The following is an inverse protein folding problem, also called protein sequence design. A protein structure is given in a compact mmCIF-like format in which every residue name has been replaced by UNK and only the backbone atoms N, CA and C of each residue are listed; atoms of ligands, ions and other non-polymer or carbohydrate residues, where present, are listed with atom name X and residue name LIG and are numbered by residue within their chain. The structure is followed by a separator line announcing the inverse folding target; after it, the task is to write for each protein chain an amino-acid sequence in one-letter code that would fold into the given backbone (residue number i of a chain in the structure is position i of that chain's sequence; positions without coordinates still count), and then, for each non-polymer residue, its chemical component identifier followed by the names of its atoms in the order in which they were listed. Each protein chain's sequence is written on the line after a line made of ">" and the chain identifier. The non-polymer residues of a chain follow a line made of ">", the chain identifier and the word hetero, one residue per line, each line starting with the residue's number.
data_IF_734491360141
#
_entry.id   IF_734491360141
#
_cell.length_a   1.000
_cell.length_b   1.000
_cell.length_c   1.000
_cell.angle_alpha   90.00
_cell.angle_beta   90.00
_cell.angle_gamma   90.00
#
_symmetry.space_group_name_H-M   'P 1'
#
loop_
_entity.id
_entity.type
_entity.pdbx_description
1 polymer ?
#
# COMPACT_ATOMS: atom_id res chain seq x y z
N UNK A 1 -7.25 -12.24 -19.85
CA UNK A 1 -6.12 -12.83 -19.33
C UNK A 1 -5.29 -11.29 -19.48
N UNK A 2 -5.43 -10.18 -18.12
CA UNK A 2 -4.53 -9.47 -18.68
C UNK A 2 -3.27 -9.72 -17.99
N UNK A 3 -2.12 -9.84 -18.87
CA UNK A 3 -0.97 -10.41 -18.50
C UNK A 3 0.00 -8.65 -18.54
N UNK A 4 -0.10 -7.84 -16.92
CA UNK A 4 1.06 -6.66 -16.47
C UNK A 4 1.99 -7.87 -16.49
N UNK A 5 2.32 -7.02 -17.56
CA UNK A 5 4.26 -7.85 -18.03
C UNK A 5 4.94 -7.45 -16.59
N UNK A 6 4.95 -9.00 -16.16
CA UNK A 6 6.09 -8.72 -15.07
C UNK A 6 7.43 -8.39 -15.07
N UNK A 7 8.08 -7.24 -16.01
CA UNK A 7 9.22 -7.34 -15.09
C UNK A 7 9.66 -7.18 -13.84
N UNK A 8 9.23 -8.53 -13.10
CA UNK A 8 9.62 -8.50 -11.61
C UNK A 8 11.18 -7.67 -11.40
N UNK A 9 10.75 -6.58 -10.84
CA UNK A 9 12.15 -6.11 -10.27
C UNK A 9 12.23 -7.20 -9.07
N UNK A 10 13.44 -7.34 -8.86
CA UNK A 10 14.06 -8.11 -8.14
C UNK A 10 13.66 -7.48 -6.49
N UNK A 11 13.06 -7.85 -5.10
CA UNK A 11 13.31 -7.60 -4.02
C UNK A 11 14.39 -6.64 -3.52
N UNK A 12 15.49 -7.64 -3.97
CA UNK A 12 16.89 -7.64 -3.08
C UNK A 12 17.63 -6.28 -3.71
N UNK A 13 17.50 -5.48 -4.69
CA UNK A 13 18.26 -3.96 -5.12
C UNK A 13 17.02 -3.25 -5.41
N UNK A 14 16.18 -2.65 -4.42
CA UNK A 14 15.47 -1.60 -4.65
C UNK A 14 16.45 -0.41 -5.20
N UNK A 15 16.43 0.27 -6.10
CA UNK A 15 17.41 1.34 -6.43
C UNK A 15 16.88 2.64 -5.62
N UNK A 16 17.90 3.00 -4.43
CA UNK A 16 17.41 3.64 -3.60
C UNK A 16 18.03 5.29 -3.00
N UNK A 17 18.38 5.33 -4.85
CA UNK A 17 18.76 7.03 -4.92
C UNK A 17 17.88 8.08 -5.00
N UNK A 18 17.56 9.19 -4.89
CA UNK A 18 16.66 10.14 -5.11
C UNK A 18 16.16 10.24 -6.44
N UNK A 19 16.78 10.00 -7.67
CA UNK A 19 16.80 9.73 -8.90
C UNK A 19 16.11 8.69 -9.78
N UNK A 20 16.16 7.85 -8.66
CA UNK A 20 15.96 6.45 -9.24
C UNK A 20 14.44 6.13 -9.25
N UNK A 21 13.71 6.99 -8.41
CA UNK A 21 12.20 6.56 -8.79
C UNK A 21 11.19 8.05 -8.07
N UNK A 22 10.34 8.02 -8.79
CA UNK A 22 9.30 8.99 -7.53
C UNK A 22 8.07 8.23 -7.12
N UNK A 23 7.53 8.07 -6.11
CA UNK A 23 6.65 7.52 -5.34
C UNK A 23 5.47 8.10 -4.78
N UNK A 24 4.22 7.81 -4.68
CA UNK A 24 3.22 8.49 -4.01
C UNK A 24 3.53 8.93 -2.46
N UNK A 25 4.36 7.78 -1.64
CA UNK A 25 4.90 8.30 -0.23
C UNK A 25 6.08 9.48 -0.95
N UNK A 26 6.84 9.47 -1.64
CA UNK A 26 7.92 10.59 -1.77
C UNK A 26 6.75 12.35 -2.19
N UNK A 27 5.72 11.67 -3.39
CA UNK A 27 4.97 12.99 -3.67
C UNK A 27 4.35 14.12 -2.55
N UNK A 28 4.13 12.80 -1.93
CA UNK A 28 3.19 13.21 -0.58
C UNK A 28 4.06 13.89 0.59
N UNK A 29 4.84 13.31 1.03
CA UNK A 29 5.84 13.96 1.92
C UNK A 29 6.40 15.25 1.22
N UNK A 30 7.10 15.53 -0.16
CA UNK A 30 7.47 17.03 -0.70
C UNK A 30 7.10 17.89 -0.56
N UNK A 31 4.95 17.45 -0.75
CA UNK A 31 3.69 18.48 -0.96
C UNK A 31 3.72 18.75 0.44
N UNK A 32 3.72 17.59 1.84
CA UNK A 32 3.62 17.88 2.93
C UNK A 32 4.66 19.51 3.16
N UNK A 33 6.46 18.87 3.19
CA UNK A 33 7.06 19.62 3.77
C UNK A 33 8.43 19.02 2.62
N UNK A 34 8.83 20.18 1.84
CA UNK A 34 10.38 19.77 1.49
C UNK A 34 11.55 19.80 2.09
N UNK A 35 11.49 20.33 4.21
CA UNK A 35 12.45 20.20 4.14
C UNK A 35 12.44 18.27 5.08
N UNK A 36 11.67 18.24 5.50
CA UNK A 36 11.06 16.53 5.76
C UNK A 36 11.39 15.67 4.64
N UNK A 37 11.13 15.70 3.67
CA UNK A 37 11.36 15.16 2.30
C UNK A 37 13.01 15.14 2.10
N UNK A 38 13.56 16.14 2.25
CA UNK A 38 14.53 16.25 1.99
C UNK A 38 15.53 15.93 3.40
N UNK A 39 15.49 15.72 4.90
CA UNK A 39 15.75 15.14 5.85
C UNK A 39 15.50 13.57 5.51
N UNK A 40 14.44 12.70 5.24
CA UNK A 40 14.14 11.45 4.90
C UNK A 40 15.17 10.89 3.71
N UNK A 41 15.05 11.44 2.66
CA UNK A 41 15.25 11.02 1.59
C UNK A 41 17.02 11.34 0.55
N UNK A 42 17.52 12.49 1.29
CA UNK A 42 18.68 13.14 0.55
C UNK A 42 19.75 12.62 1.98
N UNK A 43 19.21 13.37 3.15
CA UNK A 43 19.92 13.24 4.22
C UNK A 43 19.89 12.04 4.75
N UNK A 44 19.15 11.34 4.45
CA UNK A 44 18.82 9.28 4.74
C UNK A 44 18.96 9.66 6.39
N UNK A 45 18.39 10.07 7.05
CA UNK A 45 18.31 10.53 8.27
C UNK A 45 16.68 9.53 8.87
N UNK A 46 17.26 8.14 9.78
CA UNK A 46 16.15 7.26 9.76
C UNK A 46 15.68 7.72 11.30
N UNK A 47 14.26 7.29 11.58
CA UNK A 47 13.70 7.36 12.70
C UNK A 47 12.84 6.71 12.36
N UNK A 48 12.60 5.83 13.76
CA UNK A 48 11.74 5.03 14.37
C UNK A 48 10.14 5.35 13.40
N UNK A 49 9.01 4.45 12.92
CA UNK A 49 7.92 4.63 12.59
C UNK A 49 6.88 4.80 13.80
N UNK A 50 6.12 5.74 13.23
CA UNK A 50 4.87 6.14 14.34
C UNK A 50 4.25 4.44 14.93
N UNK A 51 3.57 4.53 15.89
CA UNK A 51 2.56 4.12 16.25
C UNK A 51 1.68 3.30 15.34
N UNK A 52 1.03 4.35 14.47
CA UNK A 52 -0.15 4.70 13.36
C UNK A 52 0.43 3.99 12.33
N UNK A 53 1.84 4.48 11.93
CA UNK A 53 2.14 3.80 10.33
C UNK A 53 2.68 2.61 10.90
N UNK A 54 3.12 1.87 12.16
CA UNK A 54 3.42 0.60 12.23
C UNK A 54 2.31 -0.18 12.32
N UNK A 55 0.88 0.34 12.54
CA UNK A 55 -0.09 -0.10 12.92
C UNK A 55 -0.88 -0.40 11.60
N UNK A 56 -0.42 0.38 10.80
CA UNK A 56 -1.33 0.37 8.97
C UNK A 56 -0.47 -0.82 8.33
N UNK A 57 1.15 -0.93 8.79
CA UNK A 57 1.38 -1.90 7.92
C UNK A 57 1.83 -3.24 8.51
N UNK A 58 0.86 -3.52 9.46
CA UNK A 58 0.42 -4.72 10.28
C UNK A 58 -1.14 -5.27 9.67
N UNK A 59 -1.77 -3.91 9.44
CA UNK A 59 -2.92 -4.62 8.95
C UNK A 59 -3.02 -4.64 7.31
N UNK A 60 -2.08 -3.75 6.43
CA UNK A 60 -1.75 -4.24 5.57
C UNK A 60 -1.35 -6.14 5.27
N UNK A 61 -0.02 -5.97 5.90
CA UNK A 61 0.57 -7.53 5.71
C UNK A 61 -0.94 -8.83 6.21
N UNK A 62 -1.84 -8.73 7.08
CA UNK A 62 -2.36 -9.38 7.00
C UNK A 62 -3.54 -9.57 5.91
N UNK A 63 -4.23 -8.58 5.18
CA UNK A 63 -5.15 -8.17 4.27
C UNK A 63 -3.95 -9.19 3.23
N UNK A 64 -3.14 -8.50 2.65
CA UNK A 64 -2.13 -9.31 1.62
C UNK A 64 -2.46 -10.52 1.74
N UNK A 65 -2.19 -11.06 2.75
CA UNK A 65 -2.07 -12.45 3.36
C UNK A 65 -3.52 -12.96 2.77
N UNK A 66 -4.68 -12.36 3.47
CA UNK A 66 -6.04 -12.80 2.99
C UNK A 66 -6.16 -12.78 1.47
N UNK A 67 -5.75 -11.68 0.33
CA UNK A 67 -6.18 -11.53 -0.73
C UNK A 67 -5.51 -12.46 -1.90
N UNK A 68 -3.82 -12.46 -1.32
CA UNK A 68 -3.38 -13.78 -1.90
C UNK A 68 -3.98 -15.42 -1.70
N UNK A 69 -4.60 -15.43 -0.66
CA UNK A 69 -4.90 -16.81 -0.26
C UNK A 69 -6.56 -17.04 -1.48
N UNK A 70 -6.91 -16.08 -1.61
CA UNK A 70 -8.16 -15.42 -2.54
C UNK A 70 -7.69 -15.75 -3.75
N UNK A 71 -6.36 -15.21 -4.47
CA UNK A 71 -6.48 -14.76 -5.65
C UNK A 71 -5.39 -16.35 -6.04
N UNK A 72 -5.16 -17.14 -5.09
CA UNK A 72 -4.39 -18.19 -5.51
C UNK A 72 -5.34 -19.64 -4.95
N UNK A 73 -6.72 -19.63 -4.59
CA UNK A 73 -7.81 -20.40 -4.64
C UNK A 73 -7.24 -21.22 -3.19
N UNK A 74 -6.50 -20.87 -2.90
CA UNK A 74 -6.14 -21.43 -1.22
C UNK A 74 -7.18 -21.12 -0.41
N UNK A 75 -7.50 -22.26 0.75
CA UNK A 75 -8.80 -21.76 1.70
C UNK A 75 -7.74 -21.15 2.64
N UNK A 76 -8.23 -20.32 3.40
CA UNK A 76 -7.97 -19.78 4.97
C UNK A 76 -8.73 -19.52 5.52
N UNK A 77 -8.93 -19.52 6.52
CA UNK A 77 -9.82 -19.53 7.67
C UNK A 77 -9.90 -17.89 7.89
N UNK A 78 -10.97 -17.10 8.34
CA UNK A 78 -10.84 -15.74 8.60
C UNK A 78 -10.48 -15.57 9.80
N UNK A 79 -9.68 -16.09 10.85
CA UNK A 79 -9.11 -16.02 11.81
C UNK A 79 -7.42 -16.41 11.39
N UNK A 80 -6.96 -16.61 10.42
CA UNK A 80 -5.87 -16.83 9.61
C UNK A 80 -5.13 -15.56 9.12
N UNK A 81 -5.70 -14.47 8.94
CA UNK A 81 -5.41 -12.86 8.94
C UNK A 81 -4.98 -12.31 9.92
N UNK A 82 -5.76 -12.75 11.07
CA UNK A 82 -5.46 -12.18 12.74
C UNK A 82 -4.12 -12.96 13.11
N UNK A 83 -4.42 -14.16 12.95
CA UNK A 83 -3.02 -15.29 13.65
C UNK A 83 -1.55 -14.54 12.77
N UNK A 84 -1.82 -13.96 11.29
CA UNK A 84 -0.75 -13.54 10.50
C UNK A 84 -0.11 -11.87 11.54
N UNK A 85 -0.49 -11.23 11.79
CA UNK A 85 -0.34 -10.46 13.16
C UNK A 85 0.44 -10.72 14.11
N UNK A 86 -0.09 -11.95 15.04
CA UNK A 86 0.27 -12.16 15.82
C UNK A 86 1.74 -12.77 16.00
N UNK A 87 2.17 -13.76 15.03
CA UNK A 87 2.99 -14.50 14.27
C UNK A 87 4.26 -13.78 13.63
N UNK A 88 3.94 -12.42 13.41
CA UNK A 88 4.86 -11.79 12.61
C UNK A 88 5.10 -10.83 13.31
N UNK A 89 4.32 -10.30 14.74
CA UNK A 89 4.40 -9.37 15.30
C UNK A 89 6.20 -8.62 15.80
N UNK A 90 6.61 -9.80 16.51
CA UNK A 90 8.20 -9.50 17.24
C UNK A 90 9.17 -9.22 16.02
N UNK A 91 9.11 -9.85 15.06
CA UNK A 91 10.09 -9.75 13.25
C UNK A 91 10.06 -8.51 12.97
N UNK A 92 8.18 -8.19 13.04
CA UNK A 92 8.00 -6.65 12.51
C UNK A 92 8.68 -5.71 12.99
N UNK A 93 8.65 -5.64 15.05
CA UNK A 93 9.21 -4.77 15.49
C UNK A 93 10.81 -4.30 15.31
N UNK A 94 11.52 -6.19 15.15
CA UNK A 94 12.99 -5.58 15.06
C UNK A 94 12.73 -5.34 13.51
N UNK A 95 12.96 -5.54 12.49
CA UNK A 95 12.64 -4.62 11.29
C UNK A 95 12.17 -3.78 10.90
N UNK A 96 11.45 -2.88 11.63
CA UNK A 96 10.73 -1.44 11.52
C UNK A 96 11.85 -1.05 12.56
N UNK A 97 12.45 -1.52 13.65
CA UNK A 97 13.01 -0.65 14.81
C UNK A 97 11.76 -0.01 15.92
N UNK A 98 11.22 -0.22 15.90
CA UNK A 98 9.70 0.07 15.93
C UNK A 98 10.08 -0.15 18.06
N UNK A 99 9.87 1.30 18.73
CA UNK A 99 10.03 1.22 19.76
C UNK A 99 8.68 1.91 20.77
N UNK A 100 8.02 0.97 21.59
CA UNK A 100 6.74 1.38 22.35
C UNK A 100 7.19 1.87 23.67
N UNK A 101 6.39 2.80 23.93
CA UNK A 101 6.34 3.53 25.56
C UNK A 101 6.57 2.93 26.83
N UNK A 102 5.31 1.32 26.69
CA UNK A 102 5.12 0.54 27.59
C UNK A 102 4.69 -0.86 26.46
N UNK A 103 5.07 -2.09 27.05
CA UNK A 103 4.61 -3.11 26.94
C UNK A 103 3.17 -3.33 27.11
N UNK A 104 2.29 -2.13 27.86
CA UNK A 104 0.75 -2.23 27.44
C UNK A 104 0.16 -1.03 26.27
N UNK A 105 1.34 -0.40 25.90
CA UNK A 105 1.07 0.18 24.86
C UNK A 105 1.26 -0.57 23.55
N UNK A 106 2.31 -1.00 23.62
CA UNK A 106 2.54 -2.52 22.30
C UNK A 106 1.69 -3.52 22.60
N UNK A 107 0.60 -4.15 23.36
CA UNK A 107 -0.16 -4.95 23.99
C UNK A 107 -1.16 -4.27 22.86
N UNK A 108 -1.52 -3.20 23.53
CA UNK A 108 -2.98 -2.33 22.83
C UNK A 108 -3.05 -1.89 21.47
N UNK A 109 -1.93 -1.80 20.69
CA UNK A 109 -1.81 -1.53 19.72
C UNK A 109 -2.12 -2.86 18.54
N UNK A 110 -1.24 -4.22 19.50
CA UNK A 110 -1.86 -5.21 18.82
C UNK A 110 -3.15 -6.19 18.72
N UNK A 111 -3.80 -5.48 19.65
CA UNK A 111 -4.70 -6.11 19.84
C UNK A 111 -5.74 -4.75 18.90
N UNK A 112 -5.44 -3.37 18.46
CA UNK A 112 -6.41 -2.82 17.86
C UNK A 112 -5.84 -3.41 16.00
N UNK A 113 -4.68 -3.82 16.01
CA UNK A 113 -4.18 -3.90 14.37
C UNK A 113 -5.11 -5.49 14.13
N UNK A 114 -5.09 -6.58 15.34
CA UNK A 114 -6.33 -7.54 15.12
C UNK A 114 -7.47 -7.35 14.91
N UNK A 115 -8.15 -6.31 15.82
CA UNK A 115 -9.61 -5.65 15.32
C UNK A 115 -9.64 -4.91 14.35
N UNK A 116 -9.07 -4.43 13.90
CA UNK A 116 -9.38 -3.76 12.45
C UNK A 116 -8.92 -4.49 11.64
N UNK A 117 -8.74 -5.76 11.37
CA UNK A 117 -8.55 -6.67 10.61
C UNK A 117 -10.23 -7.63 10.24
N UNK A 118 -10.19 -7.67 11.58
CA UNK A 118 -11.76 -8.59 12.48
C UNK A 118 -12.73 -7.69 11.74
N UNK A 119 -12.75 -6.59 11.87
CA UNK A 119 -13.85 -6.03 11.76
C UNK A 119 -13.97 -5.78 10.39
N UNK A 120 -12.78 -5.43 9.14
CA UNK A 120 -12.47 -5.34 7.97
C UNK A 120 -13.54 -6.56 7.39
N UNK A 121 -13.17 -7.73 7.65
CA UNK A 121 -13.45 -9.16 7.30
C UNK A 121 -14.90 -9.47 7.33
N UNK A 122 -15.29 -9.02 9.03
CA UNK A 122 -17.07 -8.85 8.56
C UNK A 122 -17.52 -8.18 7.91
N UNK A 123 -17.19 -6.74 7.50
CA UNK A 123 -18.02 -5.59 6.61
C UNK A 123 -17.90 -6.61 4.98
N UNK A 124 -16.54 -7.13 4.95
CA UNK A 124 -16.78 -7.77 3.36
C UNK A 124 -17.62 -8.99 3.29
N UNK A 125 -18.11 -9.63 4.54
CA UNK A 125 -19.22 -10.62 4.22
C UNK A 125 -18.56 -12.02 3.67
N UNK A 126 -19.73 -12.41 2.74
CA UNK A 126 -19.72 -13.85 2.32
C UNK A 126 -18.72 -13.56 0.18
N UNK A 127 -18.96 -12.26 0.71
CA UNK A 127 -18.26 -11.63 -0.77
C UNK A 127 -17.29 -12.42 -1.69
N UNK A 128 -17.37 -13.11 -2.67
CA UNK A 128 -15.86 -13.56 -2.87
C UNK A 128 -15.91 -13.40 -4.22
N UNK A 129 -14.93 -11.95 -3.64
CA UNK A 129 -14.11 -10.88 -4.10
C UNK A 129 -12.53 -11.40 -4.88
N UNK A 130 -12.28 -12.26 -6.04
CA UNK A 130 -11.57 -12.58 -6.82
C UNK A 130 -10.53 -11.91 -6.78
N UNK A 131 -9.40 -11.48 -6.11
CA UNK A 131 -8.26 -10.46 -6.86
C UNK A 131 -7.86 -10.63 -8.45
N UNK A 132 -7.71 -9.77 -9.10
CA UNK A 132 -6.95 -9.38 -10.57
C UNK A 132 -5.43 -9.56 -10.31
N UNK A 133 -4.85 -8.73 -9.07
CA UNK A 133 -3.79 -8.03 -8.37
C UNK A 133 -3.57 -7.95 -6.81
N UNK A 134 -2.80 -8.67 -6.03
CA UNK A 134 -2.51 -8.25 -4.90
C UNK A 134 -0.93 -8.37 -4.60
N UNK A 135 -0.83 -6.42 -3.96
CA UNK A 135 0.06 -6.15 -3.87
C UNK A 135 1.84 -6.17 -4.65
N UNK A 136 0.98 -5.22 -5.91
CA UNK A 136 1.50 -5.53 -7.23
C UNK A 136 2.43 -4.00 -7.11
N UNK A 137 3.58 -4.50 -7.22
CA UNK A 137 4.35 -3.61 -7.85
C UNK A 137 4.29 -3.22 -9.30
N UNK A 138 4.33 -2.09 -9.29
CA UNK A 138 4.63 -1.33 -10.57
C UNK A 138 5.65 -0.02 -10.61
N UNK A 139 5.79 0.12 -11.86
CA UNK A 139 6.90 1.28 -12.04
C UNK A 139 6.85 1.63 -13.95
N UNK A 140 6.20 2.93 -14.47
CA UNK A 140 6.19 3.29 -15.07
C UNK A 140 6.88 4.94 -15.45
N UNK A 141 7.42 4.57 -16.65
CA UNK A 141 8.03 5.91 -17.05
C UNK A 141 6.78 7.29 -16.78
N UNK A 142 7.71 8.49 -16.20
CA UNK A 142 6.62 9.60 -15.49
C UNK A 142 7.06 10.69 -16.94
N UNK A 143 5.77 10.77 -17.61
CA UNK A 143 5.23 11.42 -19.17
C UNK A 143 5.05 12.81 -18.53
N UNK A 144 5.54 13.69 -19.17
CA UNK A 144 4.68 15.40 -18.99
C UNK A 144 3.62 15.37 -19.89
N UNK A 145 2.09 15.55 -19.28
CA UNK A 145 0.81 15.19 -20.14
C UNK A 145 0.58 16.40 -21.21
N UNK A 146 1.62 17.66 -21.44
CA UNK A 146 1.30 18.51 -22.19
C UNK A 146 2.36 18.24 -23.38
N UNK A 147 3.57 17.84 -23.48
CA UNK A 147 4.48 17.39 -23.84
C UNK A 147 4.45 16.34 -25.01
N UNK A 148 4.34 15.02 -23.66
CA UNK A 148 4.58 13.71 -23.97
C UNK A 148 5.84 13.50 -23.65
N UNK A 149 7.17 14.61 -23.36
CA UNK A 149 8.39 13.87 -22.96
C UNK A 149 8.81 13.15 -21.86
N UNK A 150 9.13 12.42 -21.76
CA UNK A 150 9.59 11.46 -20.49
C UNK A 150 10.39 11.80 -19.66
N UNK A 151 10.48 12.64 -18.57
CA UNK A 151 10.72 12.80 -17.71
C UNK A 151 12.07 12.32 -16.93
N UNK A 152 12.29 10.87 -17.74
CA UNK A 152 13.56 10.16 -17.46
C UNK A 152 13.86 9.25 -15.55
N UNK A 153 12.84 9.94 -15.24
CA UNK A 153 12.75 9.39 -13.81
C UNK A 153 11.54 8.73 -13.53
N UNK A 154 10.91 7.72 -13.10
CA UNK A 154 9.94 6.82 -13.56
C UNK A 154 9.09 6.73 -12.12
N UNK A 155 8.13 6.16 -12.33
CA UNK A 155 7.12 6.42 -11.06
C UNK A 155 6.75 4.82 -10.48
N UNK A 156 6.70 5.10 -9.23
CA UNK A 156 6.95 3.85 -8.32
C UNK A 156 5.62 3.32 -7.40
N UNK A 157 5.01 2.66 -7.50
CA UNK A 157 4.27 2.39 -6.51
C UNK A 157 4.05 0.94 -6.51
N UNK A 158 3.21 0.65 -5.18
CA UNK A 158 2.89 -0.76 -4.68
C UNK A 158 1.29 -0.64 -4.75
N UNK A 159 0.32 -1.15 -5.41
CA UNK A 159 -0.61 -1.25 -5.57
C UNK A 159 -1.08 -2.35 -4.15
N UNK A 160 -2.19 -2.45 -3.82
CA UNK A 160 -2.99 -2.89 -2.67
C UNK A 160 -3.40 -4.15 -2.83
N UNK A 161 -4.72 -3.97 -3.77
CA UNK A 161 -5.61 -4.68 -4.60
C UNK A 161 -5.92 -4.36 -5.62
N UNK A 162 -6.47 -5.42 -6.47
CA UNK A 162 -6.77 -5.39 -7.83
C UNK A 162 -8.17 -5.79 -7.55
N UNK A 163 -9.26 -5.72 -8.05
CA UNK A 163 -10.69 -6.40 -8.25
C UNK A 163 -10.89 -6.33 -9.69
N UNK A 164 -11.51 -7.49 -9.98
CA UNK A 164 -12.69 -7.24 -10.96
C UNK A 164 -14.04 -7.31 -11.13
N UNK A 165 -14.62 -5.76 -11.23
CA UNK A 165 -15.61 -5.39 -10.96
C UNK A 165 -16.29 -5.06 -11.99
N UNK A 166 -17.37 -4.58 -12.42
CA UNK A 166 -18.68 -4.98 -13.19
C UNK A 166 -18.11 -3.70 -14.48
N UNK A 167 -17.49 -2.66 -14.35
CA UNK A 167 -17.52 -1.32 -14.98
C UNK A 167 -16.07 -1.31 -15.50
N UNK A 168 -15.19 -2.56 -14.86
CA UNK A 168 -13.58 -2.49 -15.27
C UNK A 168 -13.05 -2.47 -13.76
N UNK A 169 -11.65 -3.07 -14.34
CA UNK A 169 -10.56 -3.28 -13.01
C UNK A 169 -11.08 -2.54 -11.69
N UNK A 170 -11.08 -2.96 -10.10
CA UNK A 170 -11.35 -1.74 -9.40
C UNK A 170 -10.15 -1.52 -8.22
N UNK A 171 -9.30 -0.32 -8.69
CA UNK A 171 -7.81 -0.34 -7.67
C UNK A 171 -8.10 -0.06 -6.55
N UNK A 172 -8.17 -0.38 -5.38
CA UNK A 172 -8.32 -0.61 -4.18
C UNK A 172 -6.71 -0.30 -3.41
N UNK A 173 -7.17 0.82 -2.15
CA UNK A 173 -5.99 1.11 -1.38
C UNK A 173 -6.68 1.44 0.35
N UNK A 174 -5.75 0.19 1.03
CA UNK A 174 -6.42 -0.24 2.65
C UNK A 174 -5.51 1.27 3.69
N UNK A 175 -6.88 1.25 4.00
CA UNK A 175 -6.19 2.84 5.11
C UNK A 175 -6.88 2.34 7.12
N UNK A 176 -5.70 2.38 7.39
CA UNK A 176 -6.58 2.43 8.86
C UNK A 176 -6.81 3.41 9.88
N UNK A 177 -6.90 4.46 9.44
CA UNK A 177 -7.49 5.47 9.94
C UNK A 177 -8.79 5.71 9.55
N UNK A 178 -9.46 5.86 10.98
CA UNK A 178 -10.69 6.44 11.14
C UNK A 178 -11.17 7.65 9.76
N UNK A 179 -11.62 7.76 8.88
CA UNK A 179 -12.34 8.67 8.04
C UNK A 179 -12.73 10.07 8.73
N UNK A 180 -11.53 10.67 8.55
CA UNK A 180 -11.90 12.33 9.32
C UNK A 180 -10.66 13.11 9.38
N UNK A 181 -11.29 14.42 8.03
CA UNK A 181 -10.51 16.06 8.41
C UNK A 181 -10.07 16.23 6.80
N UNK A 182 -10.15 17.28 6.20
CA UNK A 182 -9.64 17.95 4.88
C UNK A 182 -8.19 17.49 4.26
N UNK A 183 -7.59 17.69 5.53
CA UNK A 183 -6.28 16.68 4.72
C UNK A 183 -5.73 15.29 4.49
N UNK A 184 -6.68 14.66 4.63
CA UNK A 184 -7.28 13.20 4.19
C UNK A 184 -7.46 12.96 2.75
N UNK A 185 -8.34 13.87 2.25
CA UNK A 185 -8.94 13.99 0.62
C UNK A 185 -7.75 13.85 0.17
N UNK A 186 -6.79 15.19 -0.46
CA UNK A 186 -5.68 15.65 -0.93
C UNK A 186 -4.91 14.65 -0.91
N UNK A 187 -3.87 13.86 0.33
CA UNK A 187 -3.21 13.05 0.11
C UNK A 187 -3.48 11.55 -0.64
N UNK A 188 -4.83 10.74 -0.31
CA UNK A 188 -5.49 9.99 -1.09
C UNK A 188 -6.05 10.05 -2.65
N UNK A 189 -5.95 11.47 -2.58
CA UNK A 189 -6.10 11.78 -4.48
C UNK A 189 -5.27 11.45 -4.77
N UNK A 190 -3.40 11.98 -4.21
CA UNK A 190 -1.95 11.64 -4.73
C UNK A 190 -2.15 10.26 -5.06
N UNK A 191 -2.43 9.34 -4.29
CA UNK A 191 -1.85 8.37 -4.24
C UNK A 191 -2.64 7.10 -5.13
N UNK A 192 -3.88 7.33 -5.48
CA UNK A 192 -4.92 6.36 -6.42
C UNK A 192 -4.55 7.53 -7.65
N UNK A 193 -4.38 8.82 -7.62
CA UNK A 193 -3.93 9.33 -8.96
C UNK A 193 -2.95 8.49 -9.69
N UNK A 194 -1.68 8.53 -8.89
CA UNK A 194 -0.67 7.78 -8.92
C UNK A 194 -0.65 6.19 -9.41
N UNK A 195 -1.48 5.16 -8.58
CA UNK A 195 -2.36 3.81 -8.83
C UNK A 195 -2.84 3.95 -10.07
N UNK A 196 -3.57 4.72 -10.70
CA UNK A 196 -4.39 5.03 -11.84
C UNK A 196 -3.34 4.90 -12.74
N UNK A 197 -2.75 6.20 -13.02
CA UNK A 197 -1.84 6.59 -13.74
C UNK A 197 -0.51 5.16 -13.92
N UNK A 198 -0.32 4.43 -13.20
CA UNK A 198 0.34 3.29 -13.83
C UNK A 198 -0.41 2.20 -14.16
N UNK A 199 -1.10 2.10 -13.54
CA UNK A 199 -2.33 0.76 -13.97
C UNK A 199 -2.71 1.21 -15.56
N UNK A 200 -3.10 2.14 -15.78
CA UNK A 200 -3.06 2.65 -17.41
C UNK A 200 -2.39 2.23 -18.38
N UNK A 201 -0.77 2.59 -18.15
CA UNK A 201 0.17 2.61 -18.48
C UNK A 201 0.16 1.19 -18.84
N UNK A 202 0.61 0.14 -17.60
CA UNK A 202 0.62 -1.16 -17.33
C UNK A 202 0.09 -1.84 -18.46
N UNK A 203 -1.23 -1.41 -18.58
CA UNK A 203 -2.31 -2.23 -18.91
C UNK A 203 -2.90 -1.96 -20.28
N UNK A 204 -2.45 -1.33 -20.61
CA UNK A 204 -3.03 -0.22 -21.97
C UNK A 204 -4.55 -0.10 -21.92
N UNK A 205 -4.92 0.03 -20.47
CA UNK A 205 -6.72 0.22 -20.42
C UNK A 205 -7.09 1.08 -19.44
N UNK A 206 -8.24 2.01 -18.97
CA UNK A 206 -8.81 2.51 -17.87
C UNK A 206 -9.23 1.83 -16.97
N UNK A 207 -9.13 1.47 -15.72
CA UNK A 207 -9.73 1.23 -14.51
C UNK A 207 -11.25 1.59 -13.86
N UNK A 208 -12.31 0.76 -13.73
CA UNK A 208 -13.49 0.42 -13.67
C UNK A 208 -13.76 1.87 -12.56
N UNK A 209 -12.83 1.94 -11.74
CA UNK A 209 -13.10 2.79 -10.39
C UNK A 209 -11.47 3.22 -9.76
N UNK A 210 -11.49 3.99 -8.58
CA UNK A 210 -10.85 3.90 -7.48
C UNK A 210 -11.30 3.65 -6.14
N UNK A 211 -10.71 2.94 -5.03
CA UNK A 211 -11.40 2.79 -3.78
C UNK A 211 -10.39 3.21 -2.97
N UNK A 212 -11.41 3.31 -1.85
CA UNK A 212 -10.52 3.67 -0.55
C UNK A 212 -11.23 2.39 0.86
N UNK A 213 -10.64 1.62 0.85
CA UNK A 213 -11.19 0.70 1.89
C UNK A 213 -10.40 0.96 3.39
N UNK A 214 -11.06 0.78 4.62
CA UNK A 214 -11.10 1.44 5.67
C UNK A 214 -11.70 0.50 6.83
#
# INVERSE_FOLDING_TARGET
>A
MILLSSEQVSPDVRPNGIWDYISPSRLNLWLKCPLAFKLRYVDRIRVPPSPALFLGKRVHDALELFYRHRQLDVPLSMEGPVQRIVDTWEEAIEADEMRFESVAAEQALKEQAAGLVRMYLQQLGADDEIPLAVETTLQEPLVDPFSGEDLGIPLLGILDLILDDRDGPLICDFKTAARSAAPFEVTHEIQLSCYSYMYRRASGRDEGGLEIRS
#
